data_IF_433911783349
#
_entry.id   IF_433911783349
#
_cell.length_a   1.000
_cell.length_b   1.000
_cell.length_c   1.000
_cell.angle_alpha   90.00
_cell.angle_beta   90.00
_cell.angle_gamma   90.00
#
_symmetry.space_group_name_H-M   'P 1'
#
loop_
_entity.id
_entity.type
_entity.pdbx_description
1 polymer ?
#
# COMPACT_ATOMS: atom_id res chain seq x y z
N UNK A 1 -36.31 47.85 103.29
CA UNK A 1 -35.43 48.68 102.36
C UNK A 1 -35.79 48.67 101.10
N UNK A 2 -36.70 49.25 100.44
CA UNK A 2 -37.24 50.44 99.70
C UNK A 2 -36.19 50.69 98.52
N UNK A 3 -37.42 51.10 97.83
CA UNK A 3 -37.55 51.58 96.47
C UNK A 3 -36.62 51.61 95.45
N UNK A 4 -37.10 50.70 94.07
CA UNK A 4 -37.47 51.25 92.92
C UNK A 4 -36.76 51.88 91.92
N UNK A 5 -36.61 52.31 91.15
CA UNK A 5 -36.49 52.94 89.81
C UNK A 5 -36.49 52.15 88.14
N UNK A 6 -37.30 52.37 87.66
CA UNK A 6 -37.51 51.94 86.19
C UNK A 6 -36.83 53.09 85.19
N UNK A 7 -37.37 53.05 83.95
CA UNK A 7 -36.89 52.47 82.91
C UNK A 7 -35.99 52.42 81.23
N UNK A 8 -36.61 51.82 80.51
CA UNK A 8 -36.67 52.16 78.91
C UNK A 8 -35.53 51.73 77.68
N UNK A 9 -36.13 50.54 76.85
CA UNK A 9 -36.24 50.39 75.74
C UNK A 9 -35.10 51.41 74.62
N UNK A 10 -35.01 49.71 73.72
CA UNK A 10 -35.04 49.73 72.94
C UNK A 10 -33.55 50.10 71.74
N UNK A 11 -32.28 49.78 71.00
CA UNK A 11 -32.86 49.85 69.69
C UNK A 11 -31.92 48.80 69.04
N UNK A 12 -32.30 47.46 68.26
CA UNK A 12 -31.28 46.69 67.42
C UNK A 12 -30.64 46.98 66.83
N UNK A 13 -29.31 46.79 66.25
CA UNK A 13 -28.63 46.51 64.95
C UNK A 13 -28.46 45.05 65.14
N UNK A 14 -28.35 44.72 63.87
CA UNK A 14 -27.81 42.88 63.27
C UNK A 14 -26.64 43.57 63.43
N UNK A 15 -24.85 43.27 63.86
CA UNK A 15 -24.37 43.04 63.23
C UNK A 15 -23.73 42.19 62.30
N UNK A 16 -23.61 41.79 61.22
CA UNK A 16 -23.58 41.47 60.20
C UNK A 16 -22.27 41.02 60.35
N UNK A 17 -21.51 39.74 60.68
CA UNK A 17 -20.78 39.09 61.25
C UNK A 17 -20.88 38.23 60.26
N UNK A 18 -20.66 37.84 58.82
CA UNK A 18 -20.46 36.91 57.84
C UNK A 18 -19.81 37.36 56.42
N UNK A 19 -18.46 37.80 56.22
CA UNK A 19 -18.01 37.93 55.17
C UNK A 19 -16.93 37.71 54.96
N UNK A 20 -16.18 37.01 54.75
CA UNK A 20 -14.97 36.77 53.02
C UNK A 20 -13.78 35.73 54.22
N UNK A 21 -13.49 34.27 53.97
CA UNK A 21 -12.56 34.26 53.88
C UNK A 21 -12.84 32.71 52.28
N UNK A 22 -13.51 33.56 51.36
CA UNK A 22 -13.81 32.27 50.40
C UNK A 22 -12.75 33.33 49.35
N UNK A 23 -11.56 33.16 49.43
CA UNK A 23 -10.25 33.48 48.28
C UNK A 23 -9.08 32.20 47.92
N UNK A 24 -10.11 30.96 47.27
CA UNK A 24 -9.77 30.30 46.69
C UNK A 24 -9.57 30.92 45.34
N UNK A 25 -8.00 31.49 44.96
CA UNK A 25 -7.54 31.90 43.35
C UNK A 25 -7.82 30.35 43.14
N UNK A 26 -8.74 30.34 42.46
CA UNK A 26 -9.15 28.87 41.51
C UNK A 26 -8.32 29.16 40.34
N UNK A 27 -7.01 29.38 40.14
CA UNK A 27 -6.32 29.51 38.77
C UNK A 27 -7.17 28.75 37.68
N UNK A 28 -7.58 29.40 36.32
CA UNK A 28 -8.37 29.00 35.68
C UNK A 28 -7.59 28.09 35.22
N UNK A 29 -7.49 26.74 34.77
CA UNK A 29 -6.81 25.80 34.09
C UNK A 29 -6.77 25.71 32.84
N UNK A 30 -6.16 26.05 32.37
CA UNK A 30 -5.94 26.06 30.04
C UNK A 30 -4.98 25.31 29.64
N UNK A 31 -5.55 24.21 28.94
CA UNK A 31 -4.29 23.35 28.39
C UNK A 31 -3.09 23.99 27.28
N UNK A 32 -3.65 25.10 26.70
CA UNK A 32 -3.59 25.17 25.38
C UNK A 32 -3.96 24.78 24.31
N UNK A 33 -3.56 25.61 22.82
CA UNK A 33 -3.48 23.96 21.46
C UNK A 33 -3.17 22.64 21.99
N UNK A 34 -4.24 21.68 21.46
CA UNK A 34 -4.08 20.30 21.29
C UNK A 34 -2.73 19.91 20.93
N UNK A 35 -2.19 19.12 20.73
CA UNK A 35 -1.04 18.03 20.10
C UNK A 35 -1.49 17.89 18.82
N UNK A 36 -0.41 18.36 18.18
CA UNK A 36 -0.79 18.21 16.27
C UNK A 36 -0.25 16.41 16.47
N UNK A 37 -0.82 15.43 16.37
CA UNK A 37 -0.39 14.19 16.46
C UNK A 37 -0.10 13.56 14.84
N UNK A 38 0.06 12.75 14.38
CA UNK A 38 -0.44 12.01 13.48
C UNK A 38 -1.87 11.39 13.07
N UNK A 39 -2.72 12.70 12.99
CA UNK A 39 -4.09 12.61 12.63
C UNK A 39 -4.17 13.52 11.36
N UNK A 40 -5.43 13.35 10.51
CA UNK A 40 -5.90 14.25 9.41
C UNK A 40 -5.71 15.56 9.57
N UNK A 41 -6.69 15.39 11.22
CA UNK A 41 -7.38 17.44 11.55
C UNK A 41 -7.31 17.12 13.31
N UNK A 42 -7.40 18.41 13.63
CA UNK A 42 -7.80 18.49 15.23
C UNK A 42 -8.90 19.85 15.13
N UNK A 43 -10.33 19.74 16.28
CA UNK A 43 -11.25 20.37 16.12
C UNK A 43 -11.34 20.46 17.50
N UNK A 44 -11.49 21.94 17.98
CA UNK A 44 -11.46 22.20 19.49
C UNK A 44 -12.48 23.77 19.73
N UNK A 45 -12.76 24.03 20.32
CA UNK A 45 -13.73 25.24 21.05
C UNK A 45 -13.23 26.09 22.01
N UNK A 46 -12.29 25.47 22.97
CA UNK A 46 -12.05 26.10 24.23
C UNK A 46 -10.63 25.86 25.02
N UNK A 47 -9.74 25.99 24.98
CA UNK A 47 -8.39 25.02 26.10
C UNK A 47 -8.89 25.18 27.56
N UNK A 48 -9.91 25.53 27.65
CA UNK A 48 -10.00 25.45 29.57
C UNK A 48 -10.36 23.52 29.98
N UNK A 49 -10.27 24.10 31.00
CA UNK A 49 -10.42 22.47 31.81
C UNK A 49 -11.66 21.71 31.93
N UNK A 50 -11.54 20.24 31.57
CA UNK A 50 -12.94 19.56 30.72
C UNK A 50 -13.23 19.90 29.23
N UNK A 51 -12.63 21.24 28.83
CA UNK A 51 -12.80 21.10 27.43
C UNK A 51 -12.26 19.72 26.35
N UNK A 52 -12.76 19.81 25.40
CA UNK A 52 -12.75 18.48 24.46
C UNK A 52 -12.22 18.79 23.15
N UNK A 53 -10.72 18.07 22.88
CA UNK A 53 -10.42 18.37 21.46
C UNK A 53 -10.39 16.70 20.66
N UNK A 54 -11.71 17.02 19.45
CA UNK A 54 -11.72 16.40 18.35
C UNK A 54 -10.96 15.74 17.63
N UNK A 55 -10.34 14.53 17.23
CA UNK A 55 -9.23 13.86 16.63
C UNK A 55 -9.75 13.50 15.39
N UNK A 56 -9.51 13.93 14.10
CA UNK A 56 -10.16 12.81 12.72
C UNK A 56 -9.10 12.65 11.99
N UNK A 57 -9.24 10.79 11.99
CA UNK A 57 -8.14 10.27 11.29
C UNK A 57 -8.43 9.85 9.69
N UNK A 58 -7.71 10.45 8.84
CA UNK A 58 -7.76 10.05 7.59
C UNK A 58 -8.78 9.43 6.70
N UNK A 59 -8.84 8.20 7.24
CA UNK A 59 -10.36 6.66 7.25
C UNK A 59 -11.70 7.25 7.78
N UNK A 60 -11.58 8.56 8.70
CA UNK A 60 -12.70 9.39 9.79
C UNK A 60 -13.20 8.31 10.72
N UNK A 61 -12.31 7.91 11.32
CA UNK A 61 -12.44 7.53 12.68
C UNK A 61 -11.99 8.94 13.76
N UNK A 62 -13.11 8.60 14.61
CA UNK A 62 -12.85 10.35 15.71
C UNK A 62 -12.23 9.45 17.07
N UNK A 63 -11.39 10.22 17.74
CA UNK A 63 -10.44 10.30 19.08
C UNK A 63 -10.77 11.38 20.04
N UNK A 64 -11.41 11.55 21.29
CA UNK A 64 -11.78 12.80 22.06
C UNK A 64 -10.41 12.41 22.88
N UNK A 65 -9.73 14.38 23.11
CA UNK A 65 -8.70 14.38 24.01
C UNK A 65 -9.52 15.42 25.18
N UNK A 66 -9.31 15.58 26.33
CA UNK A 66 -9.83 15.77 27.11
C UNK A 66 -8.79 16.84 27.95
N UNK A 67 -9.43 18.25 28.15
CA UNK A 67 -7.93 19.01 29.08
C UNK A 67 -8.21 18.52 30.77
N UNK A 68 -7.37 18.46 31.17
CA UNK A 68 -6.69 17.38 32.23
C UNK A 68 -6.75 18.76 33.16
N UNK A 69 -6.94 18.70 35.20
CA UNK A 69 -6.45 19.32 35.89
C UNK A 69 -5.60 20.07 36.21
N UNK A 70 -4.59 19.07 35.47
CA UNK A 70 -3.05 19.18 35.63
C UNK A 70 -2.84 20.38 34.14
N UNK A 71 -3.79 20.92 33.26
CA UNK A 71 -3.35 21.33 32.15
C UNK A 71 -2.47 20.56 30.86
N UNK A 72 -3.09 19.53 30.90
CA UNK A 72 -2.24 18.39 29.76
C UNK A 72 -3.41 18.24 29.35
N UNK A 73 -3.22 18.08 27.81
CA UNK A 73 -4.34 16.89 26.96
C UNK A 73 -4.37 15.87 27.44
N UNK A 74 -5.80 14.50 27.38
CA UNK A 74 -5.29 13.57 27.72
C UNK A 74 -4.49 12.93 26.56
N UNK A 75 -4.03 11.68 26.37
CA UNK A 75 -3.76 10.94 24.59
C UNK A 75 -4.95 10.57 24.42
N UNK A 76 -5.29 10.64 23.08
CA UNK A 76 -6.41 10.01 22.36
C UNK A 76 -6.57 8.83 22.69
N UNK A 77 -7.79 8.32 23.02
CA UNK A 77 -8.05 6.53 22.98
C UNK A 77 -8.16 5.67 21.76
N UNK A 78 -7.03 5.39 21.57
CA UNK A 78 -7.04 4.85 19.60
C UNK A 78 -5.66 5.56 19.04
N UNK A 79 -5.60 4.59 17.85
CA UNK A 79 -4.85 5.17 16.61
C UNK A 79 -5.25 4.94 15.73
N UNK A 80 -4.92 5.58 14.58
CA UNK A 80 -5.60 5.65 13.69
C UNK A 80 -5.07 4.60 12.31
N UNK A 81 -6.15 4.02 12.08
CA UNK A 81 -5.90 2.94 10.96
C UNK A 81 -5.26 3.34 9.61
N UNK A 82 -4.85 2.48 9.02
CA UNK A 82 -4.35 3.01 7.52
C UNK A 82 -4.80 2.31 6.47
N UNK A 83 -5.26 2.61 5.17
CA UNK A 83 -5.75 1.75 4.28
C UNK A 83 -5.01 0.72 3.73
N UNK A 84 -5.51 -0.19 3.67
CA UNK A 84 -5.11 -1.42 3.36
C UNK A 84 -5.27 -1.90 1.83
N UNK A 85 -6.12 -1.19 0.93
CA UNK A 85 -6.72 -1.42 -0.43
C UNK A 85 -6.67 0.07 -0.90
N UNK A 86 -6.74 0.29 -2.33
CA UNK A 86 -7.19 1.71 -2.78
C UNK A 86 -8.52 1.96 -2.55
N UNK A 87 -9.43 0.55 -2.19
CA UNK A 87 -10.73 0.49 -2.15
C UNK A 87 -10.90 2.06 -0.79
N UNK A 88 -10.15 1.34 0.12
CA UNK A 88 -9.99 2.04 1.43
C UNK A 88 -9.33 3.73 1.48
N UNK A 89 -8.18 3.40 0.67
CA UNK A 89 -7.60 4.92 0.29
C UNK A 89 -8.24 6.03 0.11
N UNK A 90 -9.87 5.49 -0.73
CA UNK A 90 -10.17 6.31 -1.82
C UNK A 90 -11.39 7.24 -0.51
N UNK A 91 -11.45 6.98 0.92
CA UNK A 91 -12.16 7.14 1.71
C UNK A 91 -10.72 8.79 2.53
N UNK A 92 -9.94 8.71 2.10
CA UNK A 92 -9.49 9.59 2.29
C UNK A 92 -9.36 10.78 2.50
N UNK A 93 -10.20 11.15 0.97
CA UNK A 93 -10.72 12.64 1.26
C UNK A 93 -12.25 12.32 -0.22
N UNK A 94 -12.29 13.37 -0.49
CA UNK A 94 -13.55 13.35 -1.29
C UNK A 94 -13.30 12.87 -2.85
N UNK A 95 -12.46 13.69 -3.55
CA UNK A 95 -11.79 13.86 -4.78
C UNK A 95 -10.57 12.93 -4.57
N UNK A 96 -10.74 11.57 -4.44
CA UNK A 96 -9.41 10.51 -5.02
C UNK A 96 -9.16 10.15 -6.34
N UNK A 97 -8.00 10.76 -7.37
CA UNK A 97 -8.32 10.09 -8.75
C UNK A 97 -7.16 8.97 -8.72
N UNK A 98 -6.90 8.35 -10.14
CA UNK A 98 -6.28 7.38 -10.65
C UNK A 98 -4.19 7.88 -10.37
N UNK A 99 -3.70 7.60 -9.32
CA UNK A 99 -1.94 8.04 -8.77
C UNK A 99 -1.58 6.93 -8.39
N UNK A 100 -0.37 7.15 -7.86
CA UNK A 100 0.54 6.70 -6.94
C UNK A 100 -0.07 7.17 -5.43
N UNK A 101 0.41 5.62 -4.43
CA UNK A 101 -0.04 5.81 -3.21
C UNK A 101 0.38 5.29 -2.06
N UNK A 102 0.49 5.71 -1.05
CA UNK A 102 0.88 4.78 0.07
C UNK A 102 -0.38 3.40 1.06
N UNK A 103 -0.25 2.50 0.55
CA UNK A 103 -0.89 1.93 1.30
C UNK A 103 -0.22 0.79 2.15
N UNK A 104 -0.83 -0.12 3.34
CA UNK A 104 -0.72 -1.10 4.35
C UNK A 104 -0.99 -2.04 3.95
N UNK A 105 -0.93 -3.14 2.84
CA UNK A 105 -1.54 -3.81 2.34
C UNK A 105 -1.21 -5.29 3.62
N UNK A 106 -2.20 -6.37 4.04
CA UNK A 106 -2.21 -6.88 5.06
C UNK A 106 -1.21 -8.28 4.57
N UNK A 107 -0.62 -8.20 3.45
CA UNK A 107 -0.08 -9.18 2.89
C UNK A 107 1.46 -9.02 2.96
N UNK A 108 1.61 -7.46 4.03
CA UNK A 108 2.91 -7.11 4.52
C UNK A 108 2.85 -6.70 5.28
N UNK A 109 1.50 -7.06 6.29
CA UNK A 109 1.79 -7.42 7.81
C UNK A 109 2.40 -6.10 8.56
N UNK A 110 1.24 -4.72 7.74
CA UNK A 110 1.68 -3.69 8.32
C UNK A 110 3.00 -3.01 8.16
N UNK A 111 3.11 -3.30 6.96
CA UNK A 111 4.39 -2.13 6.05
C UNK A 111 3.65 -1.39 4.75
N UNK A 112 4.43 -0.36 4.89
CA UNK A 112 3.82 0.30 3.68
C UNK A 112 4.70 -0.07 2.68
N UNK A 113 3.34 0.20 1.46
CA UNK A 113 3.49 -0.20 0.07
C UNK A 113 2.87 0.88 -0.81
N UNK A 114 3.94 1.11 -1.74
CA UNK A 114 3.31 2.42 -2.46
C UNK A 114 2.74 1.53 -3.69
N UNK A 115 1.50 1.37 -4.31
CA UNK A 115 0.85 1.32 -5.33
C UNK A 115 0.22 2.42 -6.09
N UNK A 116 0.35 2.49 -7.72
CA UNK A 116 -0.52 2.38 -8.38
C UNK A 116 -1.77 2.23 -8.64
N UNK A 117 -3.20 3.39 -7.88
CA UNK A 117 -4.32 2.70 -7.82
C UNK A 117 -5.70 3.08 -9.19
N UNK A 118 -5.89 1.82 -9.68
CA UNK A 118 -6.42 2.06 -11.08
C UNK A 118 -7.83 2.54 -10.94
N UNK A 119 -8.80 2.70 -11.50
CA UNK A 119 -10.38 2.99 -11.22
C UNK A 119 -10.91 3.75 -10.51
N UNK A 120 -10.02 4.57 -9.50
CA UNK A 120 -10.49 5.53 -8.03
C UNK A 120 -12.04 5.98 -8.63
N UNK A 121 -12.56 6.15 -9.40
CA UNK A 121 -13.66 7.06 -9.80
C UNK A 121 -14.67 6.17 -9.76
N UNK A 122 -14.36 4.63 -9.86
CA UNK A 122 -15.32 3.31 -9.59
C UNK A 122 -15.60 2.71 -8.19
N UNK A 123 -16.31 1.53 -8.10
CA UNK A 123 -16.63 1.07 -6.78
C UNK A 123 -15.04 0.04 -6.38
N UNK A 124 -14.96 -0.30 -7.30
CA UNK A 124 -13.90 -1.73 -7.20
C UNK A 124 -12.53 -1.12 -7.78
N UNK A 125 -11.90 -0.24 -7.09
CA UNK A 125 -10.55 0.28 -8.24
C UNK A 125 -9.37 -0.97 -7.81
N UNK A 126 -8.36 -0.60 -8.29
CA UNK A 126 -7.66 -2.11 -8.27
C UNK A 126 -6.22 -1.48 -8.05
N UNK A 127 -5.51 -2.04 -7.26
CA UNK A 127 -3.57 -2.01 -6.92
C UNK A 127 -2.86 -2.59 -8.13
N UNK A 128 -1.73 -1.63 -8.44
CA UNK A 128 -0.71 -2.42 -9.21
C UNK A 128 0.53 -1.76 -8.72
N UNK A 129 1.49 -2.80 -8.89
CA UNK A 129 2.87 -2.04 -9.24
C UNK A 129 3.69 -1.80 -10.22
N UNK A 130 3.70 -0.38 -9.74
CA UNK A 130 4.98 0.33 -11.00
C UNK A 130 6.11 -0.02 -10.97
N UNK A 131 6.48 -0.97 -11.84
CA UNK A 131 7.66 -1.50 -12.72
C UNK A 131 8.60 -0.61 -12.58
N UNK A 132 9.99 -0.16 -12.41
CA UNK A 132 11.08 0.88 -12.26
C UNK A 132 11.83 0.45 -13.99
N UNK A 133 11.87 -0.93 -14.05
CA UNK A 133 12.67 -1.79 -15.19
C UNK A 133 12.00 -2.65 -15.91
N UNK A 134 12.73 -2.98 -17.12
CA UNK A 134 12.02 -3.75 -17.91
C UNK A 134 11.43 -5.45 -17.39
N UNK A 135 10.38 -5.40 -17.54
CA UNK A 135 9.40 -7.02 -17.62
C UNK A 135 8.92 -7.28 -18.66
N UNK A 136 8.73 -8.30 -18.91
CA UNK A 136 8.30 -9.04 -20.20
C UNK A 136 8.48 -10.44 -19.88
N UNK A 137 7.41 -10.83 -21.14
CA UNK A 137 7.46 -11.95 -21.08
C UNK A 137 8.10 -12.46 -22.60
N UNK A 138 8.14 -13.97 -23.40
CA UNK A 138 8.57 -13.26 -24.79
C UNK A 138 8.57 -15.07 -25.19
N UNK A 139 7.93 -14.70 -26.65
CA UNK A 139 7.57 -16.10 -27.29
C UNK A 139 8.41 -15.62 -28.68
N UNK A 140 9.32 -15.94 -29.42
CA UNK A 140 10.19 -15.47 -30.25
C UNK A 140 8.86 -16.10 -31.90
N UNK A 141 8.79 -15.36 -32.39
CA UNK A 141 8.52 -15.20 -33.81
C UNK A 141 9.37 -16.07 -34.74
N UNK A 142 9.92 -17.43 -34.48
CA UNK A 142 10.82 -18.09 -35.24
C UNK A 142 10.15 -19.61 -35.30
N UNK A 143 10.68 -20.53 -36.44
CA UNK A 143 10.28 -21.38 -37.02
C UNK A 143 11.37 -22.42 -36.72
N UNK A 144 11.73 -23.45 -36.83
CA UNK A 144 12.97 -24.35 -36.58
C UNK A 144 13.14 -24.43 -38.27
N UNK A 145 14.34 -24.58 -38.33
CA UNK A 145 15.06 -25.10 -39.93
C UNK A 145 15.67 -26.26 -40.13
N UNK A 146 17.14 -25.42 -39.82
CA UNK A 146 17.69 -26.91 -39.96
C UNK A 146 19.27 -26.58 -39.37
N UNK A 147 19.64 -28.01 -38.30
CA UNK A 147 20.87 -27.70 -37.41
C UNK A 147 20.64 -26.03 -36.33
N UNK A 148 20.15 -26.38 -35.35
CA UNK A 148 19.69 -25.15 -34.44
C UNK A 148 19.59 -23.61 -35.22
N UNK A 149 19.68 -23.80 -36.56
CA UNK A 149 18.95 -22.27 -37.41
C UNK A 149 17.38 -22.24 -37.17
N UNK A 150 17.20 -21.19 -37.42
CA UNK A 150 15.56 -20.73 -37.38
C UNK A 150 15.57 -19.49 -38.17
N UNK A 151 13.79 -19.39 -38.79
CA UNK A 151 14.19 -18.20 -39.53
C UNK A 151 12.83 -17.75 -38.90
N UNK A 152 13.11 -16.39 -39.05
CA UNK A 152 11.93 -15.92 -38.56
C UNK A 152 10.30 -15.75 -39.40
N UNK A 153 9.18 -16.04 -38.38
CA UNK A 153 7.94 -16.20 -38.63
C UNK A 153 7.09 -15.81 -38.00
N UNK A 154 6.56 -14.43 -38.18
CA UNK A 154 4.86 -13.45 -37.16
C UNK A 154 4.25 -14.35 -37.51
N UNK A 155 3.44 -15.20 -37.94
CA UNK A 155 2.52 -15.98 -37.95
C UNK A 155 2.63 -17.48 -37.14
N UNK A 156 4.10 -18.12 -36.75
CA UNK A 156 4.16 -19.13 -36.11
C UNK A 156 4.01 -19.52 -35.10
N UNK A 157 2.90 -20.66 -34.55
CA UNK A 157 2.59 -20.80 -32.89
C UNK A 157 2.10 -19.79 -32.43
N UNK A 158 1.98 -18.56 -32.27
CA UNK A 158 1.46 -17.61 -31.43
C UNK A 158 2.85 -16.16 -30.80
N UNK A 159 3.36 -15.91 -31.62
CA UNK A 159 4.78 -15.12 -31.25
C UNK A 159 4.03 -13.84 -30.35
N UNK A 160 5.13 -13.59 -29.42
CA UNK A 160 4.87 -12.27 -29.06
C UNK A 160 5.61 -11.66 -27.81
N UNK A 161 6.45 -10.56 -27.95
CA UNK A 161 7.08 -10.17 -26.74
C UNK A 161 5.95 -9.15 -25.69
N UNK A 162 5.59 -9.39 -24.89
CA UNK A 162 4.92 -8.90 -23.76
C UNK A 162 5.55 -7.90 -22.49
N UNK A 163 5.45 -6.45 -23.32
CA UNK A 163 6.28 -5.64 -21.88
C UNK A 163 5.13 -5.71 -20.77
N UNK A 164 5.45 -5.56 -19.17
CA UNK A 164 4.67 -4.57 -18.17
C UNK A 164 5.38 -3.68 -17.81
N UNK A 165 4.38 -2.31 -17.53
CA UNK A 165 4.68 -1.48 -16.65
C UNK A 165 4.39 -1.43 -15.55
N UNK A 166 3.19 -2.20 -15.19
CA UNK A 166 2.34 -2.17 -14.06
C UNK A 166 2.49 -3.73 -13.73
N UNK A 167 1.88 -4.41 -13.28
CA UNK A 167 1.63 -5.27 -13.02
C UNK A 167 0.20 -5.40 -11.71
N UNK A 168 -0.40 -6.28 -11.28
CA UNK A 168 -1.96 -6.09 -10.72
C UNK A 168 -1.47 -6.56 -9.61
N UNK A 169 -1.73 -7.27 -8.43
CA UNK A 169 -1.67 -7.50 -7.04
C UNK A 169 -2.85 -7.41 -6.34
N UNK A 170 -3.00 -8.88 -5.38
CA UNK A 170 -4.54 -8.73 -4.15
C UNK A 170 -3.38 -8.20 -3.10
N UNK A 171 -3.68 -7.32 -2.51
CA UNK A 171 -3.67 -6.26 -0.89
C UNK A 171 -3.47 -7.54 0.12
N UNK A 172 -4.17 -8.49 -0.18
CA UNK A 172 -4.60 -9.43 0.74
C UNK A 172 -3.65 -10.43 1.19
N UNK A 173 -3.20 -10.80 -0.15
CA UNK A 173 -1.99 -12.08 -0.13
C UNK A 173 -0.58 -11.50 -1.38
N UNK A 174 -0.57 -10.80 -1.65
CA UNK A 174 0.50 -10.24 -2.49
C UNK A 174 0.34 -11.00 -3.84
N UNK A 175 -0.54 -11.66 -4.46
CA UNK A 175 -0.32 -12.99 -5.44
C UNK A 175 -0.21 -11.43 -6.47
N UNK A 176 0.58 -12.36 -7.46
CA UNK A 176 0.72 -10.76 -8.82
C UNK A 176 -0.56 -11.86 -10.04
N UNK A 177 -1.54 -11.06 -10.77
CA UNK A 177 -2.30 -11.09 -11.40
C UNK A 177 -1.99 -11.32 -12.48
N UNK A 178 -1.13 -12.54 -13.45
CA UNK A 178 -0.31 -13.07 -14.22
C UNK A 178 -1.34 -12.17 -15.99
N UNK A 179 -1.89 -12.33 -15.52
CA UNK A 179 -3.44 -12.54 -16.93
C UNK A 179 -3.93 -10.74 -16.76
N UNK A 180 -3.54 -9.86 -16.24
CA UNK A 180 -4.00 -8.64 -16.06
C UNK A 180 -3.35 -7.98 -17.30
N UNK A 181 -3.54 -7.39 -18.07
CA UNK A 181 -3.04 -6.86 -19.29
C UNK A 181 -3.35 -5.50 -19.40
N UNK A 182 -3.66 -4.70 -18.34
CA UNK A 182 -4.00 -3.33 -18.72
C UNK A 182 -2.95 -2.62 -18.92
N UNK A 183 -2.03 -2.05 -18.11
CA UNK A 183 -0.57 -1.71 -18.54
C UNK A 183 0.40 -2.59 -18.75
N UNK A 184 -0.14 -3.43 -19.87
CA UNK A 184 0.95 -4.35 -20.67
C UNK A 184 1.16 -4.02 -22.32
N UNK A 185 1.81 -4.13 -22.97
CA UNK A 185 1.98 -3.86 -24.16
C UNK A 185 2.81 -4.77 -25.26
N UNK A 186 2.39 -5.14 -26.22
CA UNK A 186 2.78 -6.16 -27.35
C UNK A 186 3.70 -5.03 -28.05
N UNK A 187 5.16 -5.75 -28.10
CA UNK A 187 6.21 -5.29 -28.95
C UNK A 187 5.76 -5.18 -30.20
N UNK A 188 5.92 -3.94 -31.33
CA UNK A 188 5.93 -4.66 -32.31
C UNK A 188 6.64 -4.96 -33.38
N UNK A 189 5.96 -5.82 -34.41
CA UNK A 189 7.06 -6.88 -34.89
C UNK A 189 7.49 -7.90 -34.28
N UNK A 190 6.51 -8.53 -33.07
CA UNK A 190 7.28 -9.47 -32.31
C UNK A 190 6.53 -10.90 -32.71
N UNK A 191 4.97 -10.75 -33.22
CA UNK A 191 4.15 -11.68 -33.37
C UNK A 191 2.25 -10.78 -33.23
N UNK A 192 1.40 -11.52 -32.75
CA UNK A 192 -0.02 -10.78 -32.14
C UNK A 192 -0.06 -11.38 -30.87
N UNK A 193 0.14 -12.11 -30.22
CA UNK A 193 0.15 -12.92 -28.99
C UNK A 193 0.55 -12.12 -27.59
N UNK A 194 -0.40 -11.99 -26.63
CA UNK A 194 0.14 -11.61 -25.10
C UNK A 194 0.18 -12.73 -24.36
N UNK A 195 1.55 -12.71 -23.83
CA UNK A 195 1.78 -13.59 -22.96
C UNK A 195 1.78 -13.55 -21.63
N UNK A 196 1.91 -14.24 -20.59
CA UNK A 196 0.97 -13.55 -19.08
C UNK A 196 1.93 -13.25 -18.48
N UNK A 197 2.16 -12.57 -17.09
CA UNK A 197 3.66 -12.44 -16.74
C UNK A 197 4.58 -13.34 -16.51
N UNK A 198 5.77 -13.52 -16.24
CA UNK A 198 6.46 -14.52 -15.90
C UNK A 198 6.63 -15.61 -16.96
N UNK A 199 6.36 -15.95 -18.10
CA UNK A 199 6.33 -16.88 -19.09
C UNK A 199 7.32 -16.76 -20.43
N UNK A 200 8.05 -17.83 -20.30
CA UNK A 200 8.70 -18.11 -21.80
C UNK A 200 8.65 -19.27 -22.13
N UNK A 201 8.47 -19.31 -23.59
CA UNK A 201 8.65 -20.37 -24.24
C UNK A 201 8.58 -20.13 -25.59
N UNK A 202 8.96 -21.50 -26.75
CA UNK A 202 9.53 -21.26 -28.04
C UNK A 202 8.48 -22.52 -28.89
N UNK A 203 8.74 -22.70 -30.21
CA UNK A 203 8.53 -23.90 -30.71
C UNK A 203 9.79 -24.15 -31.86
N UNK A 204 10.47 -24.71 -31.16
CA UNK A 204 11.95 -24.83 -31.83
C UNK A 204 12.53 -26.37 -31.91
N UNK A 205 12.89 -26.53 -30.53
CA UNK A 205 13.69 -27.63 -30.52
C UNK A 205 13.56 -28.52 -29.41
N UNK A 206 13.44 -30.26 -29.58
CA UNK A 206 13.35 -30.93 -28.32
C UNK A 206 14.15 -30.84 -27.15
N UNK A 207 13.58 -31.18 -26.35
CA UNK A 207 14.34 -31.12 -24.99
C UNK A 207 15.43 -31.83 -24.72
N UNK A 208 16.05 -32.50 -25.66
CA UNK A 208 17.48 -33.70 -25.50
C UNK A 208 18.24 -32.89 -26.26
N UNK A 209 17.91 -31.55 -26.93
CA UNK A 209 18.50 -31.30 -28.45
C UNK A 209 19.97 -30.33 -27.70
N UNK A 210 21.09 -30.04 -28.27
CA UNK A 210 21.84 -29.03 -27.84
C UNK A 210 21.48 -27.92 -28.41
N UNK A 211 20.62 -27.71 -29.00
CA UNK A 211 20.34 -26.19 -29.61
C UNK A 211 19.67 -25.87 -28.30
N UNK A 212 19.48 -24.24 -28.31
CA UNK A 212 19.73 -23.20 -27.10
C UNK A 212 17.39 -23.15 -27.52
N UNK A 213 17.34 -22.95 -26.18
CA UNK A 213 16.05 -22.13 -25.98
C UNK A 213 15.89 -20.75 -26.04
N UNK A 214 15.11 -20.31 -26.84
CA UNK A 214 14.58 -19.43 -27.33
C UNK A 214 13.62 -18.13 -26.88
N UNK A 215 13.14 -18.63 -26.09
CA UNK A 215 11.84 -18.08 -24.87
C UNK A 215 12.48 -17.44 -23.88
N UNK A 216 12.14 -15.81 -23.78
CA UNK A 216 12.63 -16.06 -22.61
C UNK A 216 11.41 -15.02 -22.19
N UNK A 217 12.22 -14.83 -20.34
CA UNK A 217 11.11 -14.11 -19.24
C UNK A 217 12.12 -13.03 -18.41
N UNK A 218 11.84 -12.10 -17.83
CA UNK A 218 12.25 -11.02 -17.06
C UNK A 218 11.29 -10.57 -16.21
N UNK A 219 11.40 -10.55 -14.90
CA UNK A 219 10.92 -10.18 -13.72
C UNK A 219 11.91 -9.24 -12.98
N UNK A 220 11.82 -8.26 -12.96
CA UNK A 220 12.78 -7.05 -12.24
C UNK A 220 11.78 -6.27 -11.88
N UNK A 221 12.01 -6.96 -9.76
CA UNK A 221 11.02 -5.74 -8.97
C UNK A 221 11.90 -4.62 -8.32
N UNK A 222 12.92 -4.30 -8.99
CA UNK A 222 14.17 -3.49 -8.39
C UNK A 222 13.91 -2.03 -8.13
N UNK A 223 13.86 -1.35 -6.62
CA UNK A 223 13.40 -0.34 -6.36
C UNK A 223 11.85 -0.07 -6.10
N UNK A 224 10.74 -1.32 -6.12
CA UNK A 224 9.70 -1.48 -5.85
C UNK A 224 9.74 -1.29 -4.20
N UNK A 225 10.56 -2.33 -3.40
CA UNK A 225 10.75 -2.71 -2.29
C UNK A 225 10.22 -4.39 -2.27
N UNK A 226 9.83 -4.93 -3.44
CA UNK A 226 8.97 -6.47 -3.55
C UNK A 226 10.33 -7.34 -3.78
N UNK A 227 9.98 -8.16 -3.68
CA UNK A 227 10.63 -9.87 -3.87
C UNK A 227 10.24 -10.81 -4.48
N UNK A 228 10.04 -11.98 -5.45
CA UNK A 228 9.42 -12.79 -5.66
C UNK A 228 9.91 -13.73 -4.57
N UNK A 229 8.72 -14.45 -3.71
CA UNK A 229 8.70 -15.27 -2.62
C UNK A 229 10.21 -16.74 -3.06
N UNK A 230 10.67 -16.80 -2.28
CA UNK A 230 11.93 -18.03 -2.56
C UNK A 230 11.17 -19.30 -2.75
N UNK A 231 9.84 -19.46 -2.01
CA UNK A 231 8.94 -20.83 -2.59
C UNK A 231 8.42 -20.53 -3.59
N UNK A 232 8.19 -20.07 -4.53
CA UNK A 232 7.81 -19.79 -6.37
C UNK A 232 8.63 -20.17 -6.42
N UNK A 233 8.04 -21.68 -7.69
CA UNK A 233 8.84 -22.27 -8.78
C UNK A 233 7.85 -22.17 -9.62
N UNK A 234 8.92 -22.26 -10.72
CA UNK A 234 8.19 -22.22 -12.55
C UNK A 234 8.42 -23.87 -13.00
N UNK A 235 7.38 -24.05 -13.55
CA UNK A 235 7.04 -25.55 -13.84
C UNK A 235 7.02 -25.34 -15.36
N UNK A 236 7.49 -26.46 -16.52
CA UNK A 236 7.42 -26.76 -17.42
C UNK A 236 5.57 -26.82 -17.86
N UNK A 237 5.49 -26.54 -19.00
CA UNK A 237 4.10 -26.51 -19.55
C UNK A 237 4.44 -26.70 -21.62
N UNK A 238 3.46 -27.07 -22.05
CA UNK A 238 3.96 -27.82 -23.53
C UNK A 238 4.57 -29.37 -23.77
N UNK A 239 5.40 -29.48 -24.95
CA UNK A 239 5.46 -30.25 -25.20
C UNK A 239 7.10 -30.48 -25.75
N UNK A 240 7.68 -31.63 -24.59
CA UNK A 240 9.28 -31.36 -24.37
C UNK A 240 9.69 -30.22 -24.44
N UNK A 241 9.17 -29.74 -22.93
CA UNK A 241 9.54 -28.42 -22.56
C UNK A 241 11.02 -28.69 -21.91
N UNK A 242 11.89 -27.47 -21.93
CA UNK A 242 12.77 -27.49 -20.15
C UNK A 242 13.02 -25.68 -20.25
N UNK A 243 13.21 -25.88 -19.29
CA UNK A 243 14.00 -24.51 -18.30
C UNK A 243 14.99 -24.57 -18.35
N UNK A 244 15.75 -23.54 -18.91
CA UNK A 244 17.36 -23.17 -19.15
C UNK A 244 17.27 -21.88 -18.68
N UNK A 245 18.86 -21.55 -18.28
CA UNK A 245 19.27 -20.24 -17.88
C UNK A 245 18.55 -19.66 -16.57
N UNK A 246 17.68 -20.69 -15.67
CA UNK A 246 16.76 -19.89 -14.32
C UNK A 246 17.59 -19.41 -13.65
N UNK A 247 17.78 -17.47 -13.24
CA UNK A 247 18.47 -17.25 -12.01
C UNK A 247 17.39 -16.33 -11.08
N UNK A 248 18.30 -16.32 -10.25
CA UNK A 248 17.39 -15.92 -9.18
C UNK A 248 17.82 -14.70 -8.54
N UNK A 249 18.26 -13.06 -8.62
CA UNK A 249 19.19 -12.67 -8.49
C UNK A 249 19.00 -11.61 -7.56
N UNK A 250 19.58 -10.89 -6.39
CA UNK A 250 19.59 -10.03 -5.83
C UNK A 250 18.36 -10.57 -4.71
N UNK A 251 18.22 -11.71 -4.05
CA UNK A 251 17.26 -11.83 -3.43
C UNK A 251 16.20 -12.32 -4.17
N UNK A 252 15.33 -12.48 -5.06
CA UNK A 252 13.90 -12.64 -5.86
C UNK A 252 14.30 -11.66 -6.08
N UNK A 253 14.13 -10.09 -6.45
CA UNK A 253 13.91 -8.86 -6.95
C UNK A 253 14.22 -9.10 -8.43
N UNK A 254 15.25 -10.08 -8.70
CA UNK A 254 15.14 -10.34 -10.12
C UNK A 254 15.33 -11.91 -10.72
N UNK A 255 14.28 -12.40 -11.48
CA UNK A 255 14.46 -13.61 -11.81
C UNK A 255 14.55 -13.22 -13.35
N UNK A 256 14.96 -14.50 -13.69
CA UNK A 256 14.90 -14.73 -15.10
C UNK A 256 14.93 -15.91 -15.80
N UNK A 257 14.68 -15.87 -16.53
CA UNK A 257 14.44 -17.71 -17.09
C UNK A 257 14.39 -17.69 -19.20
N UNK A 258 15.13 -18.75 -19.43
CA UNK A 258 15.51 -19.30 -20.82
C UNK A 258 14.26 -20.10 -20.92
N UNK A 259 13.17 -20.66 -21.85
CA UNK A 259 12.39 -21.56 -21.96
C UNK A 259 12.02 -21.66 -23.14
N UNK A 260 11.69 -23.16 -23.33
CA UNK A 260 10.90 -23.44 -24.68
C UNK A 260 11.08 -25.56 -24.50
N UNK A 261 11.33 -25.61 -26.23
CA UNK A 261 11.12 -27.22 -26.35
C UNK A 261 9.90 -26.90 -28.05
N UNK A 262 9.54 -28.37 -28.08
CA UNK A 262 8.91 -28.78 -29.16
C UNK A 262 7.58 -28.11 -28.90
N UNK A 263 7.05 -26.99 -29.37
CA UNK A 263 6.01 -25.99 -28.51
C UNK A 263 5.84 -25.89 -27.34
N UNK A 264 6.84 -25.62 -26.33
CA UNK A 264 7.37 -26.30 -24.90
C UNK A 264 7.85 -24.51 -24.20
N UNK A 265 7.65 -24.60 -22.71
CA UNK A 265 8.08 -23.32 -22.54
C UNK A 265 7.47 -23.64 -20.73
N UNK A 266 8.02 -22.44 -19.88
CA UNK A 266 7.89 -22.50 -18.79
C UNK A 266 7.28 -21.14 -17.84
N UNK A 267 6.43 -21.40 -17.28
CA UNK A 267 5.77 -20.40 -16.33
C UNK A 267 5.65 -21.07 -14.61
N UNK A 268 5.55 -19.82 -14.28
CA UNK A 268 5.03 -20.02 -12.46
C UNK A 268 3.74 -20.05 -12.37
N UNK A 269 3.39 -21.33 -11.06
CA UNK A 269 2.58 -21.81 -10.91
C UNK A 269 1.55 -20.41 -10.35
N UNK A 270 2.27 -19.84 -9.42
CA UNK A 270 1.72 -18.75 -8.90
C UNK A 270 2.86 -17.61 -8.37
N UNK A 271 2.87 -16.29 -8.79
CA UNK A 271 3.50 -15.55 -8.10
C UNK A 271 3.02 -14.54 -7.05
N UNK A 272 3.95 -15.21 -5.98
CA UNK A 272 3.93 -14.00 -4.47
C UNK A 272 4.72 -13.67 -4.22
N UNK A 273 4.48 -12.23 -3.94
CA UNK A 273 5.22 -11.12 -3.58
C UNK A 273 5.39 -11.08 -2.08
N UNK A 274 6.49 -10.77 -2.03
CA UNK A 274 7.37 -10.05 -0.06
C UNK A 274 7.84 -9.27 -0.06
N UNK A 275 8.09 -8.76 1.26
CA UNK A 275 9.04 -7.19 0.81
C UNK A 275 10.80 -7.73 0.53
N UNK A 276 11.20 -6.95 0.11
CA UNK A 276 12.28 -7.23 -0.12
C UNK A 276 13.37 -6.88 0.96
N UNK A 277 14.28 -7.15 1.16
CA UNK A 277 15.39 -6.77 2.13
C UNK A 277 15.87 -5.22 1.71
N UNK A 278 16.29 -4.63 0.60
CA UNK A 278 16.75 -3.67 0.36
C UNK A 278 15.48 -2.67 0.01
N UNK A 279 15.72 -1.46 0.31
CA UNK A 279 14.89 -0.22 0.49
C UNK A 279 13.79 -0.23 -1.00
N UNK A 280 12.93 0.62 -0.82
CA UNK A 280 12.45 0.90 -2.39
C UNK A 280 13.10 2.52 -2.55
N UNK A 281 12.91 3.30 -3.72
CA UNK A 281 13.12 4.11 -4.21
C UNK A 281 12.18 5.43 -3.72
N UNK A 282 12.26 6.02 -3.05
CA UNK A 282 11.58 7.24 -2.45
C UNK A 282 11.44 8.68 -4.06
N UNK A 283 9.91 8.13 -4.41
CA UNK A 283 9.32 9.06 -5.25
C UNK A 283 8.09 9.14 -4.69
N UNK A 284 7.49 10.12 -4.88
CA UNK A 284 6.77 11.10 -4.53
C UNK A 284 5.41 9.86 -4.40
N UNK A 285 4.70 9.98 -3.34
CA UNK A 285 3.10 8.81 -3.37
C UNK A 285 2.38 9.48 -2.63
N UNK A 286 1.05 9.65 -2.56
CA UNK A 286 0.30 10.38 -1.19
C UNK A 286 0.14 9.40 -0.43
N UNK A 287 0.12 9.92 0.92
CA UNK A 287 -0.59 9.22 2.01
C UNK A 287 -1.61 9.47 2.49
N UNK A 288 -1.80 9.23 3.45
CA UNK A 288 -4.05 8.94 3.52
C UNK A 288 -3.89 10.75 4.65
N UNK A 289 -3.28 10.81 5.05
CA UNK A 289 -3.12 12.14 6.36
C UNK A 289 -2.93 13.27 5.18
N UNK A 290 -2.37 13.41 4.12
CA UNK A 290 -2.44 14.25 3.40
C UNK A 290 -3.32 14.94 2.39
N UNK A 291 -4.76 14.20 3.01
CA UNK A 291 -5.75 14.42 1.88
C UNK A 291 -7.25 14.98 2.98
#
# INVERSE_FOLDING_TARGET
MILVFLPLIWSGTVNAEDTVLANTDKKEVNCGSPPRLDFKMVSYITTNYKSQAEYRCGLGETFLSTCGIDGKWSKPNGTCKRPTTCKEFKKCGEIVTDGEYWIYPTGLHGKKLKVYCSGMQTEHPKEYISLMRENFSFYPAKKPWFFCVTRSNLEWQHPGKTLFKKIRINPENLKVNRTDFQFAELVPKSGKARWSYGVAADCLFEKGSSCKSQGEMRIDLTGTGLAVDRRVSWTNFGTNSRIAEFKRLKNGQVVTARCGGHCGGCKPLCIKLIAAKTGFVENPARECEEL
#
